data_IF_053195979429
#
_entry.id   IF_053195979429
#
_cell.length_a   1.000
_cell.length_b   1.000
_cell.length_c   1.000
_cell.angle_alpha   90.00
_cell.angle_beta   90.00
_cell.angle_gamma   90.00
#
_symmetry.space_group_name_H-M   'P 1'
#
loop_
_entity.id
_entity.type
_entity.pdbx_description
1 polymer ?
#
# COMPACT_ATOMS: atom_id res chain seq x y z
N UNK A 1 -54.12 -0.27 6.47
CA UNK A 1 -52.76 0.13 6.94
C UNK A 1 -51.57 -1.07 5.98
N UNK A 2 -51.89 -2.15 6.12
CA UNK A 2 -50.93 -3.65 5.94
C UNK A 2 -50.65 -3.29 4.16
N UNK A 3 -51.96 -2.76 3.66
CA UNK A 3 -51.64 -2.74 1.98
C UNK A 3 -50.27 -1.53 1.74
N UNK A 4 -50.21 -0.63 2.48
CA UNK A 4 -49.43 0.69 2.24
C UNK A 4 -47.70 0.07 2.41
N UNK A 5 -47.46 -0.57 3.69
CA UNK A 5 -46.50 -1.07 3.70
C UNK A 5 -46.20 -2.42 2.32
N UNK A 6 -47.43 -3.23 2.06
CA UNK A 6 -46.47 -4.10 0.86
C UNK A 6 -46.45 -3.21 -0.30
N UNK A 7 -47.13 -1.97 -0.67
CA UNK A 7 -46.37 -1.27 -1.94
C UNK A 7 -45.05 -1.11 -1.79
N UNK A 8 -44.73 -0.20 -0.25
CA UNK A 8 -43.64 0.30 -0.16
C UNK A 8 -42.37 -1.00 -0.46
N UNK A 9 -42.73 -2.01 0.08
CA UNK A 9 -41.56 -3.13 0.57
C UNK A 9 -41.40 -3.57 -1.22
N UNK A 10 -42.65 -3.81 -2.17
CA UNK A 10 -42.73 -4.04 -3.84
C UNK A 10 -41.97 -3.21 -4.04
N UNK A 11 -42.08 -1.34 -3.84
CA UNK A 11 -41.59 -0.68 -4.79
C UNK A 11 -39.87 -0.62 -3.91
N UNK A 12 -39.41 -0.94 -3.08
CA UNK A 12 -38.17 -1.25 -2.74
C UNK A 12 -37.57 -2.74 -3.26
N UNK A 13 -37.77 -3.33 -3.37
CA UNK A 13 -37.24 -4.45 -3.82
C UNK A 13 -37.07 -4.10 -5.25
N UNK A 14 -38.24 -3.47 -6.26
CA UNK A 14 -38.38 -3.37 -7.75
C UNK A 14 -37.15 -2.38 -7.87
N UNK A 15 -36.83 -1.31 -6.96
CA UNK A 15 -35.39 -0.39 -7.07
C UNK A 15 -34.37 -0.94 -6.61
N UNK A 16 -33.97 -2.46 -5.72
CA UNK A 16 -33.18 -3.33 -5.88
C UNK A 16 -32.90 -4.01 -7.08
N UNK A 17 -33.71 -4.68 -7.47
CA UNK A 17 -33.20 -5.45 -8.83
C UNK A 17 -33.19 -4.51 -10.03
N UNK A 18 -33.90 -3.16 -10.61
CA UNK A 18 -33.27 -1.96 -10.68
C UNK A 18 -31.72 -1.85 -10.69
N UNK A 19 -31.23 -1.60 -9.57
CA UNK A 19 -29.92 -0.91 -9.28
C UNK A 19 -29.24 -2.07 -9.16
N UNK A 20 -29.18 -3.95 -8.77
CA UNK A 20 -28.64 -4.76 -9.38
C UNK A 20 -28.72 -4.84 -11.07
N UNK A 21 -29.30 -4.96 -11.67
CA UNK A 21 -29.63 -4.77 -12.96
C UNK A 21 -28.59 -4.19 -13.97
N UNK A 22 -28.23 -3.06 -13.70
CA UNK A 22 -27.52 -1.54 -14.19
C UNK A 22 -26.11 -2.11 -14.78
N UNK A 23 -25.44 -2.27 -15.71
CA UNK A 23 -24.60 -2.41 -16.40
C UNK A 23 -23.02 -1.77 -15.58
N UNK A 24 -23.00 -0.84 -15.01
CA UNK A 24 -22.46 0.05 -14.01
C UNK A 24 -22.47 -0.49 -12.97
N UNK A 25 -21.99 -1.60 -12.19
CA UNK A 25 -22.39 -1.88 -10.79
C UNK A 25 -21.54 -1.56 -9.72
N UNK A 26 -22.16 -0.62 -8.92
CA UNK A 26 -20.86 0.44 -8.12
C UNK A 26 -19.90 -0.52 -8.00
N UNK A 27 -18.80 -0.02 -7.65
CA UNK A 27 -17.80 -0.77 -7.00
C UNK A 27 -17.56 -1.93 -5.75
N UNK A 28 -17.41 -2.76 -5.67
CA UNK A 28 -17.63 -3.56 -4.49
C UNK A 28 -16.17 -2.84 -3.22
N UNK A 29 -16.53 -1.69 -2.60
CA UNK A 29 -15.45 -1.24 -2.32
C UNK A 29 -14.60 -1.98 -0.94
N UNK A 30 -15.89 -3.23 -0.02
CA UNK A 30 -15.17 -4.28 1.01
C UNK A 30 -14.03 -4.69 0.36
N UNK A 31 -14.41 -5.91 -0.96
CA UNK A 31 -13.60 -6.52 -1.62
C UNK A 31 -12.11 -5.73 -1.81
N UNK A 32 -12.16 -4.02 -2.52
CA UNK A 32 -10.93 -3.40 -2.67
C UNK A 32 -10.34 -3.02 -1.53
N UNK A 33 -10.79 -2.71 -0.60
CA UNK A 33 -10.20 -2.65 0.50
C UNK A 33 -9.26 -3.74 1.33
N UNK A 34 -10.07 -4.89 1.32
CA UNK A 34 -9.69 -6.30 2.07
C UNK A 34 -8.48 -6.12 0.61
N UNK A 35 -8.59 -6.42 -0.17
CA UNK A 35 -7.35 -6.67 -1.43
C UNK A 35 -6.22 -4.95 -1.21
N UNK A 36 -6.21 -4.43 -0.81
CA UNK A 36 -5.38 -3.02 -0.48
C UNK A 36 -4.81 -3.34 0.60
N UNK A 37 -4.92 -3.64 1.88
CA UNK A 37 -4.78 -4.49 3.03
C UNK A 37 -3.62 -5.24 2.75
N UNK A 38 -4.48 -5.97 2.27
CA UNK A 38 -3.83 -7.32 1.60
C UNK A 38 -2.61 -7.41 1.00
N UNK A 39 -2.44 -5.94 -0.28
CA UNK A 39 -1.14 -5.44 -0.70
C UNK A 39 -0.09 -4.91 0.60
N UNK A 40 -0.51 -4.36 1.11
CA UNK A 40 0.41 -3.87 1.85
C UNK A 40 0.85 -4.51 3.02
N UNK A 41 0.43 -5.58 3.65
CA UNK A 41 0.61 -6.68 4.08
C UNK A 41 1.22 -7.74 3.63
N UNK A 42 1.50 -8.04 2.67
CA UNK A 42 2.06 -8.54 1.41
C UNK A 42 3.07 -7.99 1.27
N UNK A 43 3.24 -6.65 0.95
CA UNK A 43 4.67 -6.26 0.54
C UNK A 43 5.51 -5.83 2.18
N UNK A 44 5.27 -5.54 3.26
CA UNK A 44 5.81 -5.44 4.73
C UNK A 44 6.20 -6.88 5.24
N UNK A 45 5.56 -8.15 5.10
CA UNK A 45 6.11 -9.48 5.20
C UNK A 45 7.00 -9.96 4.65
N UNK A 46 6.82 -9.80 2.91
CA UNK A 46 8.25 -10.41 1.85
C UNK A 46 8.51 -9.57 1.31
N UNK A 47 8.86 -8.37 1.48
CA UNK A 47 9.38 -7.05 0.79
C UNK A 47 9.32 -6.98 -0.66
N UNK A 48 8.48 -7.66 -1.36
CA UNK A 48 8.38 -8.00 -2.58
C UNK A 48 7.31 -7.02 -3.10
N UNK A 49 6.66 -6.22 -4.04
CA UNK A 49 5.86 -5.98 -4.90
C UNK A 49 4.46 -6.54 -5.20
N UNK A 50 3.38 -6.26 -4.56
CA UNK A 50 2.35 -7.69 -4.91
C UNK A 50 2.46 -7.58 -6.57
N UNK A 51 1.93 -8.34 -7.23
CA UNK A 51 1.73 -8.58 -8.39
C UNK A 51 0.63 -9.41 -9.14
N UNK A 52 -0.42 -8.92 -10.19
CA UNK A 52 -1.25 -9.81 -10.62
C UNK A 52 -0.69 -10.21 -11.52
N UNK A 53 -0.82 -11.92 -11.58
CA UNK A 53 -0.65 -12.43 -12.84
C UNK A 53 -1.86 -13.57 -13.18
N UNK A 54 -1.80 -13.68 -14.58
CA UNK A 54 -3.19 -15.04 -14.63
C UNK A 54 -2.29 -16.00 -16.05
N UNK A 55 -2.88 -17.26 -15.32
CA UNK A 55 -2.48 -17.83 -16.22
C UNK A 55 -2.79 -18.53 -17.93
N UNK A 56 -1.76 -18.44 -18.66
CA UNK A 56 -2.47 -18.29 -20.02
C UNK A 56 -3.03 -19.76 -20.20
N UNK A 57 -3.46 -20.42 -19.56
CA UNK A 57 -4.29 -21.92 -19.58
C UNK A 57 -5.41 -21.77 -18.55
N UNK A 58 -6.44 -21.08 -18.41
CA UNK A 58 -7.73 -20.54 -18.02
C UNK A 58 -8.03 -19.89 -16.74
N UNK A 59 -7.27 -18.67 -17.43
CA UNK A 59 -7.14 -17.40 -16.21
C UNK A 59 -7.46 -17.42 -15.01
N UNK A 60 -6.73 -18.34 -13.94
CA UNK A 60 -6.35 -18.76 -12.58
C UNK A 60 -5.70 -17.52 -12.58
N UNK A 61 -5.52 -17.35 -11.39
CA UNK A 61 -4.32 -16.44 -10.37
C UNK A 61 -3.06 -17.37 -10.41
N UNK A 62 -2.03 -16.95 -11.13
CA UNK A 62 -0.36 -17.02 -10.97
C UNK A 62 0.14 -16.56 -10.12
N UNK A 63 0.25 -15.79 -9.99
CA UNK A 63 0.79 -14.82 -8.69
C UNK A 63 0.54 -15.37 -7.30
N UNK A 64 1.95 -15.13 -6.59
CA UNK A 64 1.35 -15.60 -4.76
C UNK A 64 0.34 -14.68 -4.35
N UNK A 65 0.72 -13.69 -4.63
CA UNK A 65 0.06 -12.26 -3.88
C UNK A 65 -1.61 -12.58 -4.26
N UNK A 66 -1.76 -13.01 -5.75
CA UNK A 66 -3.44 -13.41 -6.12
C UNK A 66 -3.69 -15.03 -5.79
N UNK A 67 -2.68 -15.66 -5.51
CA UNK A 67 -3.45 -16.88 -5.18
C UNK A 67 -3.72 -16.71 -3.19
N UNK A 68 -2.89 -16.22 -2.85
CA UNK A 68 -3.34 -15.92 -1.14
C UNK A 68 -5.03 -14.89 -1.36
N UNK A 69 -4.95 -13.85 -2.27
CA UNK A 69 -5.90 -13.15 -2.25
C UNK A 69 -7.07 -13.92 -2.79
N UNK A 70 -7.70 -14.94 -3.37
CA UNK A 70 -8.21 -15.48 -3.97
C UNK A 70 -9.19 -16.45 -2.68
N UNK A 71 -7.84 -17.28 -1.60
CA UNK A 71 -8.11 -17.76 -0.76
C UNK A 71 -8.98 -17.14 0.47
N UNK A 72 -8.40 -15.74 0.47
CA UNK A 72 -8.79 -14.72 1.89
C UNK A 72 -10.23 -14.33 1.26
N UNK A 73 -10.56 -14.02 -0.12
CA UNK A 73 -11.87 -14.45 -0.52
C UNK A 73 -12.90 -15.32 -0.42
N UNK A 74 -12.20 -16.33 -0.57
CA UNK A 74 -13.25 -17.69 0.05
C UNK A 74 -13.47 -17.67 1.42
N UNK A 75 -12.65 -17.55 2.09
CA UNK A 75 -12.56 -17.37 3.96
C UNK A 75 -13.76 -16.29 4.03
N UNK A 76 -13.80 -15.62 3.63
CA UNK A 76 -14.86 -13.99 3.75
C UNK A 76 -15.78 -14.31 2.87
N UNK A 77 -16.20 -15.52 2.00
CA UNK A 77 -17.32 -15.65 1.64
C UNK A 77 -17.74 -14.53 0.71
N UNK A 78 -16.64 -13.72 -0.41
CA UNK A 78 -16.72 -13.07 -0.72
C UNK A 78 -17.44 -13.74 -2.89
N UNK A 79 -18.17 -13.51 -3.39
CA UNK A 79 -18.39 -14.11 -4.28
C UNK A 79 -18.00 -12.68 -5.29
N UNK A 80 -16.73 -12.89 -5.57
CA UNK A 80 -16.66 -11.32 -7.12
C UNK A 80 -15.39 -12.13 -7.50
N UNK A 81 -15.25 -11.73 -9.20
CA UNK A 81 -14.30 -11.42 -9.01
C UNK A 81 -12.98 -10.89 -9.13
N UNK A 82 -12.06 -11.35 -8.33
CA UNK A 82 -10.96 -11.39 -8.10
C UNK A 82 -10.03 -10.21 -8.69
N UNK A 83 -10.15 -9.85 -9.77
CA UNK A 83 -8.97 -8.80 -10.64
C UNK A 83 -9.42 -7.77 -10.68
N UNK A 84 -10.53 -7.24 -10.87
CA UNK A 84 -10.92 -5.87 -10.74
C UNK A 84 -10.25 -5.49 -9.25
N UNK A 85 -11.09 -5.81 -7.97
CA UNK A 85 -10.37 -5.29 -6.96
C UNK A 85 -9.19 -5.30 -6.64
N UNK A 86 -8.79 -6.19 -7.07
CA UNK A 86 -6.96 -6.20 -6.89
C UNK A 86 -6.22 -5.42 -8.14
N UNK A 87 -7.04 -5.42 -9.44
CA UNK A 87 -6.25 -4.29 -10.17
C UNK A 87 -6.22 -3.06 -9.33
N UNK A 88 -7.52 -2.52 -8.83
CA UNK A 88 -7.53 -1.27 -8.50
C UNK A 88 -6.51 -1.10 -7.21
N UNK A 89 -6.30 -2.23 -6.32
CA UNK A 89 -5.59 -1.91 -5.01
C UNK A 89 -4.47 -1.85 -5.30
N UNK A 90 -3.81 -2.63 -6.14
CA UNK A 90 -2.37 -2.50 -6.83
C UNK A 90 -1.82 -1.71 -7.46
N UNK A 91 -3.12 -0.20 -7.97
CA UNK A 91 -2.32 0.93 -8.50
C UNK A 91 -3.22 1.89 -7.18
N UNK A 92 -3.36 2.09 -6.54
CA UNK A 92 -3.50 2.65 -5.22
C UNK A 92 -2.19 2.38 -4.62
N UNK A 93 -2.27 1.22 -4.06
CA UNK A 93 -0.63 0.87 -3.61
C UNK A 93 0.71 1.34 -4.04
N UNK A 94 0.73 1.24 -5.40
CA UNK A 94 1.72 1.94 -6.35
C UNK A 94 1.83 3.24 -5.70
N UNK A 95 0.58 4.02 -6.40
CA UNK A 95 0.41 5.57 -5.53
C UNK A 95 1.16 5.97 -4.09
N UNK A 96 0.52 4.96 -3.22
CA UNK A 96 0.77 5.38 -1.73
C UNK A 96 2.46 5.06 -1.72
N UNK A 97 3.20 3.97 -2.64
CA UNK A 97 4.87 3.76 -1.93
C UNK A 97 5.56 4.65 -3.45
N UNK A 98 4.89 5.63 -4.10
CA UNK A 98 5.40 6.47 -5.04
C UNK A 98 5.48 8.17 -4.09
N UNK A 99 4.36 8.00 -2.97
CA UNK A 99 4.04 9.16 -2.33
C UNK A 99 4.97 8.98 -1.38
N UNK A 100 5.26 7.99 -0.76
CA UNK A 100 6.20 7.35 0.38
C UNK A 100 8.14 7.91 -0.29
N UNK A 101 8.21 7.35 -1.34
CA UNK A 101 9.59 7.72 -1.59
C UNK A 101 9.70 9.27 -1.39
N UNK A 102 8.90 9.85 -2.66
CA UNK A 102 8.90 11.26 -2.32
C UNK A 102 8.99 11.91 -1.10
N UNK A 103 8.23 11.80 -0.19
CA UNK A 103 8.35 12.24 1.05
C UNK A 103 9.67 11.91 2.07
N UNK A 104 10.08 10.64 1.91
CA UNK A 104 11.18 10.49 2.25
C UNK A 104 12.48 11.04 1.61
N UNK A 105 12.64 11.29 0.55
CA UNK A 105 13.71 11.62 -0.47
C UNK A 105 13.99 13.53 -0.22
N UNK A 106 12.73 13.67 0.37
CA UNK A 106 12.17 15.11 0.46
C UNK A 106 12.86 15.44 2.28
N UNK A 107 12.65 14.63 2.71
CA UNK A 107 12.83 14.75 4.18
C UNK A 107 14.83 14.32 4.64
N UNK A 108 15.24 13.52 3.56
CA UNK A 108 16.74 13.20 3.41
C UNK A 108 17.50 14.28 3.06
N UNK A 109 16.71 14.73 1.97
CA UNK A 109 17.19 16.20 1.34
C UNK A 109 17.65 17.29 2.27
N UNK A 110 16.25 17.33 3.05
CA UNK A 110 16.14 18.82 4.27
C UNK A 110 17.47 18.17 5.26
N UNK A 111 17.44 17.29 5.78
CA UNK A 111 18.42 16.88 6.62
C UNK A 111 19.83 16.83 6.11
N UNK A 112 20.14 16.54 5.01
CA UNK A 112 21.48 16.98 4.22
C UNK A 112 21.79 18.48 4.24
N UNK A 113 20.74 18.79 4.06
CA UNK A 113 21.16 20.44 3.98
C UNK A 113 21.66 21.25 5.42
N UNK A 114 20.80 20.51 6.37
CA UNK A 114 20.73 21.12 7.85
C UNK A 114 21.92 20.40 8.55
N UNK A 115 22.88 19.49 7.60
CA UNK A 115 24.37 19.13 8.17
C UNK A 115 25.33 19.51 7.65
N UNK A 116 25.04 20.42 6.65
CA UNK A 116 26.09 21.12 6.17
C UNK A 116 26.51 22.28 6.80
N UNK A 117 25.93 22.97 7.90
CA UNK A 117 25.96 24.25 8.73
C UNK A 117 26.73 23.59 9.99
N UNK A 118 27.36 22.68 9.69
CA UNK A 118 27.43 22.15 11.04
C UNK A 118 29.65 21.60 11.30
N UNK A 119 30.33 22.16 10.03
CA UNK A 119 31.57 21.75 9.79
C UNK A 119 32.60 23.11 10.33
N UNK A 120 31.98 24.23 10.84
CA UNK A 120 32.80 25.69 11.14
C UNK A 120 32.64 25.34 12.83
N UNK A 121 32.88 23.77 13.03
CA UNK A 121 33.79 23.95 14.87
C UNK A 121 34.93 24.11 14.40
N UNK A 122 35.87 25.16 14.79
CA UNK A 122 37.33 25.19 14.52
C UNK A 122 37.98 24.56 15.95
N UNK A 123 38.31 23.54 15.90
CA UNK A 123 39.18 22.66 16.48
C UNK A 123 40.27 23.89 16.69
N UNK A 124 40.23 24.17 18.06
CA UNK A 124 41.30 25.23 18.55
C UNK A 124 43.14 24.49 18.38
N UNK A 125 43.86 24.86 17.89
CA UNK A 125 45.10 24.52 17.26
C UNK A 125 45.84 24.07 19.16
N UNK A 126 46.09 22.64 19.16
CA UNK A 126 46.92 22.43 20.65
C UNK A 126 47.99 23.17 20.91
N UNK A 127 48.59 24.38 20.90
CA UNK A 127 50.10 24.55 21.07
C UNK A 127 50.60 23.69 22.33
N UNK A 128 51.77 23.14 22.09
CA UNK A 128 53.00 22.75 22.78
C UNK A 128 52.76 21.66 23.62
N UNK A 129 53.46 20.89 22.37
CA UNK A 129 54.27 19.50 22.72
C UNK A 129 55.96 19.86 23.30
N UNK A 130 56.01 20.68 23.96
CA UNK A 130 58.12 20.97 24.06
C UNK A 130 58.73 19.47 23.87
N UNK A 131 59.43 18.87 23.07
CA UNK A 131 59.91 17.59 23.88
C UNK A 131 61.17 18.06 24.05
N UNK A 132 61.54 17.81 25.46
CA UNK A 132 63.20 17.56 25.83
C UNK A 132 64.07 16.53 25.50
N UNK A 133 65.18 17.23 25.22
CA UNK A 133 66.04 15.75 24.62
C UNK A 133 66.64 15.44 25.65
N UNK A 134 66.86 14.25 25.34
CA UNK A 134 67.72 13.20 26.16
C UNK A 134 68.97 12.97 25.99
N UNK A 135 69.68 13.16 27.10
CA UNK A 135 71.44 13.41 27.00
C UNK A 135 71.68 11.21 27.23
N UNK A 136 72.55 11.36 26.48
CA UNK A 136 73.02 9.99 26.98
C UNK A 136 74.42 10.11 27.39
N UNK A 137 74.14 9.02 28.74
CA UNK A 137 75.38 8.32 29.26
C UNK A 137 75.50 6.92 29.41
#
# INVERSE_FOLDING_TARGET
>A
MIFAYQAVLDQLLAQQEMFWSMPNRPPDHFARHIALRFARLFHEHTGNTPTLGTSSQGGHPSTKYSLALEEIYKILDIERDLRTPAEWALAQFEKELREQLEKDAKDYSRRSSMGAYREDVVVPAAEGSTILPLTPQ
#
